data_IF_777262399296
#
_entry.id   IF_777262399296
#
_cell.length_a   1.000
_cell.length_b   1.000
_cell.length_c   1.000
_cell.angle_alpha   90.00
_cell.angle_beta   90.00
_cell.angle_gamma   90.00
#
_symmetry.space_group_name_H-M   'P 1'
#
loop_
_entity.id
_entity.type
_entity.pdbx_description
1 polymer ?
#
# COMPACT_ATOMS: atom_id res chain seq x y z
N UNK A 1 -5.18 7.42 -5.17
CA UNK A 1 -5.48 5.68 -5.91
C UNK A 1 -4.73 4.83 -4.78
N UNK A 2 -3.45 4.82 -4.83
CA UNK A 2 -3.50 3.53 -3.82
C UNK A 2 -3.31 3.57 -1.98
N UNK A 3 -4.37 4.82 -1.42
CA UNK A 3 -4.21 4.94 -0.32
C UNK A 3 -6.12 3.80 -0.37
N UNK A 4 -6.83 4.34 -1.53
CA UNK A 4 -8.05 4.15 -1.64
C UNK A 4 -7.97 1.79 -1.78
N UNK A 5 -7.20 1.64 -2.87
CA UNK A 5 -6.92 0.28 -3.01
C UNK A 5 -6.27 -0.38 -1.61
N UNK A 6 -5.36 0.17 -1.06
CA UNK A 6 -4.97 -0.42 0.64
C UNK A 6 -5.58 -0.28 1.33
N UNK A 7 -6.90 0.93 1.58
CA UNK A 7 -8.14 0.59 2.44
C UNK A 7 -9.36 -0.48 2.08
N UNK A 8 -9.37 -0.84 0.59
CA UNK A 8 -10.19 -1.52 -0.19
C UNK A 8 -9.43 -2.95 0.26
N UNK A 9 -8.32 -3.30 0.44
CA UNK A 9 -8.04 -4.26 0.11
C UNK A 9 -8.25 -4.51 -1.85
N UNK A 10 -8.23 -4.08 -2.68
CA UNK A 10 -7.86 -4.04 -4.35
C UNK A 10 -6.60 -4.12 -4.29
N UNK A 11 -5.93 -5.15 -4.51
CA UNK A 11 -4.57 -5.07 -4.89
C UNK A 11 -4.52 -5.13 -6.11
N UNK A 12 -5.25 -5.74 -7.02
CA UNK A 12 -5.70 -6.10 -8.84
C UNK A 12 -5.23 -4.68 -9.85
N UNK A 13 -4.69 -4.53 -10.38
CA UNK A 13 -4.31 -3.57 -11.56
C UNK A 13 -5.09 -4.07 -13.02
N UNK A 14 -5.24 -3.59 -13.52
CA UNK A 14 -6.16 -3.68 -14.73
C UNK A 14 -6.16 -2.54 -15.85
N UNK A 15 -5.60 -3.44 -16.98
CA UNK A 15 -5.27 -2.74 -18.68
C UNK A 15 -6.78 -3.41 -19.42
N UNK A 16 -6.82 -1.58 -19.84
CA UNK A 16 -8.20 -1.74 -21.21
C UNK A 16 -8.07 -2.41 -22.19
N UNK A 17 -8.06 -3.81 -22.71
CA UNK A 17 -7.74 -4.18 -23.82
C UNK A 17 -8.48 -4.39 -25.25
N UNK A 18 -8.63 -3.83 -26.31
CA UNK A 18 -9.23 -3.89 -27.44
C UNK A 18 -10.06 -5.39 -27.35
N UNK A 19 -11.43 -5.57 -27.50
CA UNK A 19 -12.15 -6.73 -27.71
C UNK A 19 -12.04 -7.07 -29.15
N UNK A 20 -11.68 -8.55 -29.50
CA UNK A 20 -11.95 -8.97 -30.65
C UNK A 20 -13.42 -9.32 -31.22
N UNK A 21 -13.85 -8.85 -32.08
CA UNK A 21 -14.84 -9.18 -33.01
C UNK A 21 -15.52 -10.23 -32.68
N UNK A 22 -14.78 -11.38 -32.45
CA UNK A 22 -15.32 -12.43 -31.58
C UNK A 22 -16.32 -11.88 -30.51
N UNK A 23 -15.25 -11.70 -29.57
CA UNK A 23 -16.05 -11.51 -28.13
C UNK A 23 -16.78 -10.22 -28.30
N UNK A 24 -16.84 -9.35 -29.51
CA UNK A 24 -18.05 -8.27 -29.51
C UNK A 24 -19.23 -8.67 -29.65
N UNK A 25 -19.24 -9.72 -30.63
CA UNK A 25 -19.88 -10.74 -31.37
C UNK A 25 -21.03 -11.37 -29.95
N UNK A 26 -20.40 -12.14 -28.92
CA UNK A 26 -20.75 -12.59 -27.76
C UNK A 26 -21.49 -11.34 -26.77
N UNK A 27 -20.47 -10.58 -26.46
CA UNK A 27 -21.26 -9.66 -25.70
C UNK A 27 -22.60 -9.32 -25.99
N UNK A 28 -22.92 -8.88 -27.53
CA UNK A 28 -24.15 -8.19 -28.36
C UNK A 28 -24.75 -9.83 -28.03
N UNK A 29 -24.52 -10.49 -27.88
CA UNK A 29 -25.42 -11.92 -27.58
C UNK A 29 -25.71 -11.81 -26.20
N UNK A 30 -24.97 -12.00 -25.23
CA UNK A 30 -25.22 -11.94 -24.00
C UNK A 30 -26.14 -10.21 -23.55
N UNK A 31 -26.33 -9.58 -24.15
CA UNK A 31 -26.67 -8.10 -23.60
C UNK A 31 -25.51 -7.39 -23.04
N UNK A 32 -24.27 -7.39 -22.70
CA UNK A 32 -23.37 -6.93 -22.36
C UNK A 32 -23.29 -5.32 -22.83
N UNK A 33 -23.07 -5.75 -24.39
CA UNK A 33 -22.93 -4.67 -25.31
C UNK A 33 -24.33 -4.10 -25.94
N UNK A 34 -25.19 -2.86 -25.76
CA UNK A 34 -26.48 -2.71 -26.34
C UNK A 34 -26.31 -2.82 -28.16
N UNK A 35 -27.49 -3.29 -28.25
CA UNK A 35 -27.59 -3.30 -29.89
C UNK A 35 -27.52 -1.50 -30.00
N UNK A 36 -26.64 -1.62 -31.59
CA UNK A 36 -26.61 -0.05 -32.31
C UNK A 36 -25.79 0.84 -31.50
N UNK A 37 -24.76 0.37 -30.48
CA UNK A 37 -23.76 1.13 -30.27
C UNK A 37 -22.70 1.20 -30.50
N UNK A 38 -22.12 2.23 -31.43
CA UNK A 38 -20.71 2.48 -32.38
C UNK A 38 -19.71 2.13 -31.10
N UNK A 39 -18.66 1.58 -31.80
CA UNK A 39 -17.10 0.71 -31.43
C UNK A 39 -16.43 1.60 -31.37
N UNK A 40 -14.89 1.87 -30.91
CA UNK A 40 -14.22 0.74 -30.24
C UNK A 40 -14.90 0.00 -28.49
N UNK A 41 -15.05 -1.36 -28.54
CA UNK A 41 -15.18 -1.96 -27.14
C UNK A 41 -13.89 -2.30 -26.32
N UNK A 42 -13.62 -2.22 -24.95
CA UNK A 42 -12.46 -2.56 -24.28
C UNK A 42 -12.98 -3.87 -23.02
N UNK A 43 -12.47 -4.53 -22.85
CA UNK A 43 -12.66 -5.53 -21.73
C UNK A 43 -11.34 -5.47 -20.94
N UNK A 44 -11.52 -5.16 -19.31
CA UNK A 44 -10.39 -4.86 -18.46
C UNK A 44 -9.84 -6.62 -18.40
N UNK A 45 -8.65 -6.54 -18.86
CA UNK A 45 -7.61 -7.63 -18.60
C UNK A 45 -6.60 -7.56 -17.26
N UNK A 46 -6.42 -8.63 -16.30
CA UNK A 46 -5.71 -8.28 -15.00
C UNK A 46 -4.62 -8.34 -15.86
N UNK A 47 -3.31 -7.00 -15.10
CA UNK A 47 -2.29 -6.69 -15.64
C UNK A 47 -1.23 -7.08 -14.55
N UNK A 48 -1.90 -7.08 -13.22
CA UNK A 48 -0.81 -7.17 -12.25
C UNK A 48 -1.46 -7.18 -11.00
N UNK A 49 -0.77 -7.38 -10.10
CA UNK A 49 -1.25 -7.00 -8.35
C UNK A 49 -0.41 -6.41 -7.94
N UNK A 50 -0.36 -5.42 -7.13
CA UNK A 50 0.56 -4.43 -6.28
C UNK A 50 0.86 -5.40 -4.76
N UNK A 51 1.90 -5.56 -4.40
CA UNK A 51 2.28 -5.97 -3.39
C UNK A 51 2.47 -4.99 -2.38
N UNK A 52 2.45 -4.93 -1.51
CA UNK A 52 3.06 -4.26 0.01
C UNK A 52 2.13 -3.28 0.38
N UNK A 53 0.88 -3.27 0.20
CA UNK A 53 -0.32 -2.30 0.32
C UNK A 53 -0.25 -1.65 1.69
N UNK A 54 -0.24 -3.21 2.54
CA UNK A 54 -0.15 -2.52 4.30
C UNK A 54 0.80 -1.07 4.75
N UNK A 55 2.27 -0.78 4.20
CA UNK A 55 2.35 0.44 4.09
C UNK A 55 1.55 1.56 4.33
N UNK A 56 0.34 1.66 3.88
CA UNK A 56 -0.30 2.76 3.15
C UNK A 56 -1.59 2.62 4.63
N UNK A 57 -1.61 2.06 5.26
CA UNK A 57 -2.86 1.17 6.00
C UNK A 57 -2.36 1.91 7.54
N UNK A 58 -1.26 1.78 8.06
CA UNK A 58 -0.31 2.09 9.28
C UNK A 58 0.36 2.99 9.20
N UNK A 59 0.52 4.20 9.96
CA UNK A 59 1.89 5.11 9.73
C UNK A 59 3.18 4.70 11.29
N UNK A 60 3.86 4.42 10.11
CA UNK A 60 5.07 3.88 11.03
C UNK A 60 5.58 4.69 11.44
N UNK A 61 5.55 6.44 11.47
CA UNK A 61 5.98 7.36 12.11
C UNK A 61 5.45 7.23 13.31
N UNK A 62 4.11 6.81 13.60
CA UNK A 62 2.98 7.01 14.80
C UNK A 62 3.50 5.66 15.66
N UNK A 63 3.72 4.84 14.80
CA UNK A 63 4.19 3.43 15.79
C UNK A 63 5.50 3.57 16.34
N UNK A 64 6.45 3.86 15.43
CA UNK A 64 8.04 4.19 16.00
C UNK A 64 8.26 5.13 16.85
N UNK A 65 8.06 6.03 16.40
CA UNK A 65 8.19 7.37 17.05
C UNK A 65 7.26 8.01 18.15
N UNK A 66 5.82 8.01 17.78
CA UNK A 66 5.13 8.41 18.55
C UNK A 66 5.00 7.67 19.67
N UNK A 67 4.94 6.11 19.76
CA UNK A 67 4.21 5.01 20.69
C UNK A 67 5.74 4.48 21.13
N UNK A 68 6.79 4.13 20.66
CA UNK A 68 7.81 3.35 20.37
C UNK A 68 8.79 4.18 21.46
N UNK A 69 8.85 5.09 20.84
CA UNK A 69 10.48 6.05 21.30
C UNK A 69 10.23 6.62 22.52
N UNK A 70 8.89 7.99 22.48
CA UNK A 70 7.93 8.39 23.14
C UNK A 70 7.46 7.76 24.81
N UNK A 71 7.32 6.48 24.55
CA UNK A 71 6.90 5.42 25.76
C UNK A 71 8.48 4.92 26.07
N UNK A 72 9.25 5.10 25.58
CA UNK A 72 10.78 4.33 26.14
C UNK A 72 11.28 5.85 26.70
N UNK A 73 11.04 6.81 26.31
CA UNK A 73 11.61 8.17 27.21
C UNK A 73 10.81 8.45 28.46
N UNK A 74 9.31 8.05 28.12
CA UNK A 74 8.75 8.08 29.30
C UNK A 74 9.12 7.41 30.62
N UNK A 75 9.48 6.04 30.65
CA UNK A 75 9.62 4.79 31.12
C UNK A 75 11.15 5.02 31.89
N UNK A 76 11.98 5.45 31.00
CA UNK A 76 13.28 6.07 31.24
C UNK A 76 13.05 7.17 32.66
N UNK A 77 12.06 8.11 32.27
CA UNK A 77 12.18 8.86 33.53
C UNK A 77 10.85 8.77 34.73
N UNK A 78 10.65 7.57 34.28
CA UNK A 78 9.76 6.74 35.68
C UNK A 78 10.51 6.81 37.11
N UNK A 79 10.38 7.49 38.05
CA UNK A 79 10.56 6.73 39.53
C UNK A 79 9.09 5.66 39.42
N UNK A 80 9.19 4.74 39.44
CA UNK A 80 8.55 3.51 39.70
C UNK A 80 7.77 3.63 41.14
N UNK A 81 8.55 4.01 42.09
CA UNK A 81 8.55 3.69 43.62
C UNK A 81 7.49 5.24 43.99
N UNK A 82 7.40 6.26 42.99
CA UNK A 82 6.69 7.08 43.40
C UNK A 82 5.39 7.15 43.04
N UNK A 83 4.64 5.59 41.46
CA UNK A 83 3.10 5.40 41.35
C UNK A 83 2.58 4.90 42.24
N UNK A 84 1.29 5.88 42.60
CA UNK A 84 0.21 5.67 43.87
C UNK A 84 -0.76 5.42 43.39
N UNK A 85 -0.81 5.65 41.58
CA UNK A 85 -1.87 4.69 41.22
C UNK A 85 -1.83 3.46 40.66
N UNK A 86 -2.37 2.56 41.07
CA UNK A 86 -3.02 1.13 40.37
C UNK A 86 -2.84 1.40 38.77
N UNK A 87 -3.64 1.98 37.99
CA UNK A 87 -4.30 2.07 37.25
C UNK A 87 -2.83 2.61 35.95
N UNK A 88 -1.92 4.00 36.56
CA UNK A 88 -0.82 4.53 36.45
C UNK A 88 0.09 3.04 36.12
N UNK A 89 0.31 2.32 36.74
CA UNK A 89 1.37 1.20 37.19
C UNK A 89 0.42 0.27 36.01
N UNK A 90 -0.56 0.17 35.84
CA UNK A 90 -1.28 -1.06 34.87
C UNK A 90 -0.47 -0.82 33.59
N UNK A 91 -1.20 0.77 33.05
CA UNK A 91 -1.02 1.23 32.07
C UNK A 91 0.77 1.38 31.34
N UNK A 92 1.53 1.61 32.18
CA UNK A 92 3.10 1.11 31.83
C UNK A 92 3.36 -0.32 31.72
N UNK A 93 2.96 -0.86 32.76
CA UNK A 93 3.12 -2.67 32.72
C UNK A 93 3.11 -2.85 30.92
N UNK A 94 1.37 -2.45 30.56
CA UNK A 94 0.63 -3.45 29.67
C UNK A 94 1.65 -2.71 28.48
N UNK A 95 1.69 -1.56 28.85
CA UNK A 95 2.77 -0.72 27.09
C UNK A 95 4.21 -1.43 27.25
N UNK A 96 4.70 -2.13 27.92
CA UNK A 96 5.66 -2.69 28.06
C UNK A 96 5.42 -4.03 27.48
N UNK A 97 4.87 -5.01 28.33
CA UNK A 97 3.73 -5.82 27.34
C UNK A 97 3.58 -5.96 25.87
N UNK A 98 3.08 -4.72 25.88
CA UNK A 98 2.88 -4.48 23.88
C UNK A 98 3.85 -4.29 23.08
N UNK A 99 5.38 -4.20 23.53
CA UNK A 99 6.84 -3.57 22.61
C UNK A 99 6.63 -5.01 21.93
N UNK A 100 6.96 -6.35 22.11
CA UNK A 100 6.98 -7.21 21.13
C UNK A 100 6.24 -7.53 19.88
N UNK A 101 5.02 -6.68 20.53
CA UNK A 101 3.84 -6.50 19.24
C UNK A 101 4.87 -5.62 18.36
N UNK A 102 4.57 -4.61 19.10
CA UNK A 102 4.69 -3.02 18.10
C UNK A 102 5.62 -3.24 17.30
N UNK A 103 7.09 -4.01 17.57
CA UNK A 103 8.19 -4.60 16.84
C UNK A 103 8.12 -5.45 15.90
N UNK A 104 7.23 -6.31 16.00
CA UNK A 104 6.68 -6.96 15.24
C UNK A 104 5.60 -6.73 13.73
N UNK A 105 5.03 -5.90 14.25
CA UNK A 105 4.09 -4.93 13.52
C UNK A 105 5.11 -3.91 12.55
N UNK A 106 6.40 -3.41 13.21
CA UNK A 106 6.90 -2.42 12.01
C UNK A 106 7.80 -3.26 11.59
N UNK A 107 8.02 -4.41 12.17
CA UNK A 107 9.01 -5.58 11.01
C UNK A 107 8.18 -5.70 9.54
N UNK A 108 6.80 -5.97 9.82
CA UNK A 108 5.90 -6.41 8.85
C UNK A 108 5.75 -5.07 7.89
N UNK A 109 5.60 -3.89 8.71
CA UNK A 109 5.42 -2.72 7.90
C UNK A 109 6.65 -2.54 6.92
N UNK A 110 8.04 -2.54 7.60
CA UNK A 110 8.84 -2.41 6.66
C UNK A 110 9.11 -3.53 5.32
N UNK A 111 8.98 -4.64 5.86
CA UNK A 111 8.96 -5.82 4.67
C UNK A 111 7.61 -5.49 3.45
N UNK A 112 6.51 -5.25 4.17
CA UNK A 112 5.21 -4.39 3.24
C UNK A 112 5.94 -3.40 2.33
N UNK A 113 6.72 -2.33 2.82
CA UNK A 113 7.45 -1.32 2.61
C UNK A 113 8.24 -1.80 0.93
N UNK A 114 8.92 -2.75 1.44
CA UNK A 114 10.19 -3.01 0.36
C UNK A 114 9.23 -3.84 -0.86
N UNK A 115 8.56 -4.85 -0.44
CA UNK A 115 7.54 -4.86 -1.31
C UNK A 115 7.13 -4.16 -2.17
N UNK A 116 6.54 -2.95 -1.97
CA UNK A 116 5.95 -2.01 -2.37
C UNK A 116 6.31 -1.24 -3.03
N UNK A 117 7.97 -0.72 -2.48
CA UNK A 117 9.02 -0.03 -3.69
C UNK A 117 9.61 -1.30 -4.32
N UNK A 118 9.62 -2.51 -4.59
CA UNK A 118 10.09 -3.06 -5.25
C UNK A 118 9.77 -2.41 -6.84
N UNK A 119 11.09 -2.60 -7.84
CA UNK A 119 11.36 -2.71 -9.08
C UNK A 119 9.78 -3.06 -10.06
N UNK A 120 9.53 -4.33 -9.70
CA UNK A 120 8.37 -5.12 -10.92
C UNK A 120 7.20 -4.65 -10.05
N UNK A 121 7.24 -4.27 -8.47
CA UNK A 121 5.41 -3.32 -8.20
C UNK A 121 5.65 -1.85 -8.83
N UNK A 122 6.55 -1.12 -8.41
CA UNK A 122 6.98 -0.29 -9.22
C UNK A 122 6.04 0.26 -10.71
N UNK A 123 6.57 -0.73 -11.40
CA UNK A 123 6.46 -0.98 -13.00
C UNK A 123 4.82 -1.62 -12.88
N UNK A 124 4.45 -2.11 -12.13
CA UNK A 124 2.97 -2.33 -12.12
C UNK A 124 1.94 -1.16 -11.40
N UNK A 125 2.22 -0.35 -10.57
CA UNK A 125 2.18 0.91 -10.60
C UNK A 125 1.87 2.17 -11.74
N UNK A 126 2.55 1.86 -12.62
CA UNK A 126 3.20 2.51 -13.69
C UNK A 126 1.92 2.75 -14.72
N UNK A 127 1.45 1.30 -14.46
CA UNK A 127 0.37 0.98 -15.75
C UNK A 127 -1.37 1.47 -15.11
N UNK A 128 -1.52 2.26 -13.42
CA UNK A 128 -2.39 2.69 -13.18
C UNK A 128 -1.66 4.31 -13.40
N UNK A 129 -1.23 4.92 -13.96
CA UNK A 129 -0.97 6.35 -14.26
C UNK A 129 -1.19 6.44 -15.89
N UNK A 130 -1.62 5.39 -16.41
CA UNK A 130 -1.59 5.89 -17.85
C UNK A 130 -3.32 5.84 -18.17
N UNK A 131 -4.12 5.65 -17.02
CA UNK A 131 -5.33 5.39 -16.60
C UNK A 131 -6.02 7.06 -16.12
N UNK A 132 -5.25 7.66 -15.70
CA UNK A 132 -5.73 8.81 -15.25
C UNK A 132 -4.49 10.16 -15.73
N UNK A 133 -5.00 10.74 -17.01
CA UNK A 133 -4.16 12.28 -17.16
C UNK A 133 -2.56 12.42 -16.52
N UNK A 134 -1.73 11.88 -17.33
CA UNK A 134 -0.43 13.50 -16.84
C UNK A 134 -0.51 13.21 -15.27
N UNK A 135 -0.40 12.31 -14.60
CA UNK A 135 -0.10 13.01 -13.42
C UNK A 135 1.60 13.37 -13.67
N UNK A 136 1.82 14.38 -13.82
CA UNK A 136 3.09 15.43 -14.32
C UNK A 136 4.08 15.10 -12.60
N UNK A 137 5.19 14.19 -13.66
CA UNK A 137 5.90 13.79 -12.24
C UNK A 137 6.00 12.24 -11.42
N UNK A 138 4.51 11.38 -11.86
CA UNK A 138 4.78 10.44 -11.18
C UNK A 138 5.83 9.09 -11.79
N UNK A 139 5.88 9.29 -13.71
CA UNK A 139 6.38 8.78 -14.09
C UNK A 139 7.64 9.11 -13.96
N UNK A 140 8.22 9.88 -13.65
CA UNK A 140 9.40 10.48 -13.16
C UNK A 140 9.76 10.30 -11.81
N UNK A 141 8.81 10.49 -10.92
CA UNK A 141 9.28 9.98 -9.40
C UNK A 141 9.51 8.31 -9.45
N UNK A 142 8.93 7.66 -10.48
CA UNK A 142 8.87 6.14 -10.51
C UNK A 142 10.02 5.62 -10.99
N UNK A 143 10.86 6.47 -12.24
CA UNK A 143 12.04 6.02 -12.83
C UNK A 143 12.86 6.53 -11.57
N UNK A 144 12.89 7.59 -11.06
CA UNK A 144 14.09 8.23 -10.49
C UNK A 144 13.98 7.24 -9.10
N UNK A 145 13.23 6.41 -8.43
CA UNK A 145 13.37 5.62 -7.47
C UNK A 145 13.22 4.44 -8.00
N UNK A 146 12.97 3.52 -8.90
CA UNK A 146 13.84 2.68 -10.10
C UNK A 146 15.47 2.81 -9.69
N UNK A 147 15.86 3.69 -10.31
CA UNK A 147 17.12 4.25 -10.68
C UNK A 147 17.77 3.99 -9.54
N UNK A 148 17.22 4.75 -8.13
CA UNK A 148 18.24 4.54 -6.68
C UNK A 148 18.05 3.42 -6.18
N UNK A 149 16.67 2.24 -6.39
CA UNK A 149 17.13 0.94 -6.15
C UNK A 149 18.12 0.39 -6.87
N UNK A 150 18.49 0.29 -7.81
CA UNK A 150 19.57 -0.07 -8.16
C UNK A 150 21.37 0.56 -8.60
N UNK A 151 20.81 1.59 -7.83
CA UNK A 151 21.97 2.01 -7.36
C UNK A 151 22.80 1.56 -5.80
N UNK A 152 21.36 1.44 -5.15
CA UNK A 152 21.69 0.44 -3.72
C UNK A 152 22.30 -0.86 -3.55
N UNK A 153 21.94 -1.83 -4.51
CA UNK A 153 22.32 -3.01 -4.54
C UNK A 153 23.70 -3.22 -5.16
N UNK A 154 24.40 -2.12 -5.62
CA UNK A 154 25.73 -2.39 -7.06
C UNK A 154 26.99 -1.80 -5.51
#
# INVERSE_FOLDING_TARGET
>A
MIHRMAQRREPDVYDAVRMTDKEVAVARETGAIPKGQPGPYFRQQKAGTIAGLEIWRTDLRALLIDDLQQGMAALKSLDVASIRSEHALRKHAQWVDDIPRKLSDAEQLIVAGQEFFDAENLQTLKRLSTIERKIEGLAGAVDALISATKASIA
#
